data_IF_864394596381
#
_entry.id   IF_864394596381
#
_cell.length_a   1.000
_cell.length_b   1.000
_cell.length_c   1.000
_cell.angle_alpha   90.00
_cell.angle_beta   90.00
_cell.angle_gamma   90.00
#
_symmetry.space_group_name_H-M   'P 1'
#
loop_
_entity.id
_entity.type
_entity.pdbx_description
1 polymer ?
#
# COMPACT_ATOMS: atom_id res chain seq x y z
N UNK A 1 17.55 1.25 -9.68
CA UNK A 1 17.36 -0.54 -10.13
C UNK A 1 15.69 -0.45 -9.87
N UNK A 2 15.16 -1.26 -10.06
CA UNK A 2 13.66 -1.93 -9.80
C UNK A 2 13.96 -3.36 -9.91
N UNK A 3 12.87 -3.78 -9.05
CA UNK A 3 13.12 -5.55 -8.64
C UNK A 3 11.00 -5.88 -8.38
N UNK A 4 11.31 -7.06 -8.78
CA UNK A 4 9.69 -7.59 -8.42
C UNK A 4 9.25 -9.06 -7.93
N UNK A 5 8.44 -9.26 -7.18
CA UNK A 5 8.01 -9.90 -6.71
C UNK A 5 6.59 -10.26 -7.12
N UNK A 6 6.37 -11.60 -6.40
CA UNK A 6 4.96 -11.63 -6.57
C UNK A 6 4.50 -11.77 -4.90
N UNK A 7 3.15 -11.41 -4.69
CA UNK A 7 2.75 -10.99 -3.25
C UNK A 7 2.50 -12.26 -2.38
N UNK A 8 2.03 -13.64 -3.39
CA UNK A 8 1.45 -14.59 -2.96
C UNK A 8 2.44 -15.15 -2.58
N UNK A 9 3.83 -15.03 -3.52
CA UNK A 9 5.40 -15.97 -2.68
C UNK A 9 5.86 -14.97 -1.13
N UNK A 10 5.74 -14.23 -0.50
CA UNK A 10 5.89 -13.23 0.45
C UNK A 10 4.94 -13.78 1.45
N UNK A 11 5.92 -14.16 2.78
CA UNK A 11 5.45 -14.40 4.02
C UNK A 11 4.33 -13.33 4.70
N UNK A 12 3.69 -12.93 5.03
CA UNK A 12 3.00 -12.18 5.91
C UNK A 12 3.61 -11.34 7.37
N UNK A 13 4.40 -12.29 7.69
CA UNK A 13 5.62 -11.72 8.78
C UNK A 13 6.67 -11.00 7.49
N UNK A 14 6.94 -11.15 6.80
CA UNK A 14 8.13 -10.82 6.09
C UNK A 14 7.46 -9.66 5.37
N UNK A 15 6.34 -9.54 4.68
CA UNK A 15 5.85 -8.28 3.97
C UNK A 15 5.60 -6.97 5.51
N UNK A 16 5.55 -7.53 6.77
CA UNK A 16 4.86 -6.82 7.86
C UNK A 16 6.36 -6.35 8.14
N UNK A 17 7.53 -6.79 7.85
CA UNK A 17 9.43 -6.39 7.95
C UNK A 17 9.45 -5.49 7.01
N UNK A 18 9.19 -6.03 5.86
CA UNK A 18 8.99 -5.04 4.64
C UNK A 18 8.83 -3.50 4.78
N UNK A 19 7.30 -3.53 5.09
CA UNK A 19 6.77 -2.21 5.17
C UNK A 19 7.04 -1.61 6.62
N UNK A 20 7.37 -1.94 7.35
CA UNK A 20 7.90 -1.09 8.81
C UNK A 20 9.20 -0.59 8.42
N UNK A 21 10.23 -1.51 7.29
CA UNK A 21 11.66 -0.92 7.08
C UNK A 21 11.24 0.46 6.39
N UNK A 22 9.99 0.06 5.42
CA UNK A 22 10.41 0.80 4.12
C UNK A 22 9.34 2.60 5.04
N UNK A 23 8.42 2.56 5.65
CA UNK A 23 7.57 3.20 7.08
C UNK A 23 8.83 4.12 7.07
N UNK A 24 10.08 3.89 7.27
CA UNK A 24 11.57 4.52 8.00
C UNK A 24 12.14 6.05 6.78
N UNK A 25 12.37 5.11 5.70
CA UNK A 25 12.28 5.60 4.38
C UNK A 25 11.32 6.84 3.63
N UNK A 26 10.31 6.65 3.60
CA UNK A 26 9.30 7.27 2.93
C UNK A 26 8.60 8.32 3.75
N UNK A 27 8.03 8.96 3.01
CA UNK A 27 7.60 10.51 3.69
C UNK A 27 5.68 10.21 3.54
N UNK A 28 5.61 9.49 2.63
CA UNK A 28 3.80 9.17 2.32
C UNK A 28 3.40 7.92 2.43
N UNK A 29 1.96 7.42 2.20
CA UNK A 29 1.58 6.27 1.49
C UNK A 29 0.19 6.53 1.02
N UNK A 30 -0.04 6.06 -0.12
CA UNK A 30 -1.18 5.76 -1.00
C UNK A 30 -1.73 4.77 -0.94
N UNK A 31 -3.38 4.88 -0.64
CA UNK A 31 -3.83 3.78 -0.92
C UNK A 31 -5.08 3.96 -1.94
N UNK A 32 -5.32 3.34 -2.33
CA UNK A 32 -6.74 2.93 -3.69
C UNK A 32 -7.71 2.11 -3.19
N UNK A 33 -8.85 2.39 -2.73
CA UNK A 33 -9.77 1.20 -3.09
C UNK A 33 -10.50 1.21 -4.05
N UNK A 34 -10.41 0.01 -4.47
CA UNK A 34 -11.53 0.15 -5.89
C UNK A 34 -13.16 -0.35 -5.28
N UNK A 35 -13.97 -0.08 -5.99
CA UNK A 35 -15.44 0.36 -5.83
C UNK A 35 -16.10 -0.57 -5.57
N UNK A 36 -15.70 -2.11 -6.63
CA UNK A 36 -16.03 -2.93 -6.75
C UNK A 36 -14.94 -4.25 -6.00
N UNK A 37 -15.12 -4.58 -4.84
CA UNK A 37 -14.19 -5.66 -4.38
C UNK A 37 -14.19 -6.62 -3.29
N UNK A 38 -13.72 -7.69 -3.28
CA UNK A 38 -14.11 -9.06 -1.71
C UNK A 38 -14.09 -7.82 -0.32
N UNK A 39 -14.95 -8.79 -0.15
CA UNK A 39 -15.36 -8.86 1.61
C UNK A 39 -14.84 -8.37 2.61
N UNK A 40 -13.15 -8.74 2.21
CA UNK A 40 -11.96 -8.49 3.01
C UNK A 40 -11.31 -7.08 2.48
N UNK A 41 -11.15 -7.01 1.05
CA UNK A 41 -10.97 -5.30 1.06
C UNK A 41 -12.06 -4.76 1.46
N UNK A 42 -13.56 -4.82 1.49
CA UNK A 42 -14.30 -3.59 1.87
C UNK A 42 -13.95 -3.51 3.28
N UNK A 43 -14.11 -4.77 4.83
CA UNK A 43 -13.84 -4.53 5.78
C UNK A 43 -12.49 -3.82 5.95
N UNK A 44 -11.57 -3.79 5.16
CA UNK A 44 -10.22 -3.26 5.68
C UNK A 44 -10.49 -1.38 5.22
N UNK A 45 -10.99 -1.32 4.08
CA UNK A 45 -11.86 0.02 3.88
C UNK A 45 -12.21 0.78 5.62
N UNK A 46 -13.32 0.34 5.25
CA UNK A 46 -14.26 0.68 6.47
C UNK A 46 -13.52 0.87 7.76
N UNK A 47 -12.31 -0.16 8.33
CA UNK A 47 -11.75 -0.09 9.71
C UNK A 47 -10.62 1.34 9.31
N UNK A 48 -10.10 1.36 7.98
CA UNK A 48 -9.04 2.29 7.85
C UNK A 48 -9.83 3.49 7.58
N UNK A 49 -10.75 3.64 7.22
CA UNK A 49 -12.00 5.24 7.54
C UNK A 49 -12.24 5.46 8.41
N UNK A 50 -12.97 4.49 9.82
CA UNK A 50 -12.98 4.49 10.72
C UNK A 50 -11.44 5.27 11.98
N UNK A 51 -10.36 4.62 10.99
CA UNK A 51 -9.44 4.71 12.11
C UNK A 51 -8.57 6.30 11.64
N UNK A 52 -9.00 7.02 10.33
CA UNK A 52 -8.61 7.53 9.86
C UNK A 52 -9.45 8.55 10.76
N UNK A 53 -10.69 8.86 10.65
CA UNK A 53 -11.83 9.69 11.41
C UNK A 53 -12.66 10.35 10.00
N UNK A 54 -12.23 9.81 8.85
CA UNK A 54 -12.92 10.16 7.64
C UNK A 54 -14.47 10.30 7.23
N UNK A 55 -15.26 10.79 7.81
CA UNK A 55 -16.34 10.56 7.54
C UNK A 55 -16.76 10.10 6.14
N UNK A 56 -17.64 8.99 6.24
CA UNK A 56 -18.09 8.45 5.13
C UNK A 56 -19.48 8.80 4.76
N UNK A 57 -19.27 9.86 3.84
CA UNK A 57 -21.09 10.43 3.23
C UNK A 57 -21.13 9.46 2.16
N UNK A 58 -21.54 8.32 1.94
CA UNK A 58 -22.39 7.72 1.55
C UNK A 58 -23.27 8.36 0.08
N UNK A 59 -24.13 9.76 0.37
CA UNK A 59 -24.70 10.23 0.00
C UNK A 59 -23.83 11.24 -1.45
N UNK A 60 -22.96 11.33 -0.89
CA UNK A 60 -22.28 11.99 -2.48
C UNK A 60 -21.57 11.74 -3.58
N UNK A 61 -21.40 10.24 -3.06
CA UNK A 61 -21.37 9.59 -4.88
C UNK A 61 -22.57 9.25 -6.16
N UNK A 62 -23.37 9.20 -5.71
CA UNK A 62 -24.45 9.00 -6.68
C UNK A 62 -25.06 10.65 -7.38
N UNK A 63 -23.99 11.76 -7.56
CA UNK A 63 -24.27 12.69 -8.63
C UNK A 63 -22.89 12.97 -9.53
N UNK A 64 -22.26 11.68 -9.47
CA UNK A 64 -20.74 11.75 -10.59
C UNK A 64 -20.67 10.60 -11.49
N UNK A 65 -22.01 10.32 -12.33
CA UNK A 65 -21.98 8.86 -12.84
C UNK A 65 -21.67 9.35 -14.10
N UNK A 66 -19.85 8.98 -14.64
CA UNK A 66 -19.56 9.64 -15.95
C UNK A 66 -18.15 8.84 -15.64
N UNK A 67 -17.77 7.62 -15.48
CA UNK A 67 -17.20 6.71 -16.09
C UNK A 67 -15.48 7.43 -15.93
N UNK A 68 -14.95 6.59 -14.74
CA UNK A 68 -13.54 5.63 -14.65
C UNK A 68 -14.25 4.52 -13.66
N UNK A 69 -13.43 3.38 -13.80
CA UNK A 69 -13.51 2.48 -12.59
C UNK A 69 -12.96 2.76 -11.58
N UNK A 70 -13.77 4.15 -10.67
CA UNK A 70 -13.11 5.18 -10.10
C UNK A 70 -12.53 4.89 -8.79
N UNK A 71 -11.06 4.19 -8.37
CA UNK A 71 -10.45 3.52 -7.25
C UNK A 71 -10.31 4.94 -6.54
N UNK A 72 -11.28 4.80 -5.41
CA UNK A 72 -11.04 5.90 -3.83
C UNK A 72 -9.50 6.21 -3.70
N UNK A 73 -8.86 6.86 -3.81
CA UNK A 73 -7.54 6.89 -3.47
C UNK A 73 -6.90 7.87 -2.07
N UNK A 74 -6.41 7.21 -1.14
CA UNK A 74 -6.06 8.52 0.49
C UNK A 74 -4.76 8.70 -0.18
N UNK A 75 -4.42 9.74 0.17
CA UNK A 75 -2.57 9.74 -0.11
C UNK A 75 -2.45 10.63 2.17
N UNK A 76 -1.59 9.86 2.71
CA UNK A 76 -1.41 10.25 4.41
C UNK A 76 0.19 10.50 4.13
N UNK A 77 0.71 11.27 5.37
CA UNK A 77 2.50 11.56 5.54
C UNK A 77 2.65 10.68 6.97
N UNK A 78 3.13 9.70 5.94
CA UNK A 78 3.88 8.66 6.87
C UNK A 78 3.66 9.25 8.41
N UNK A 79 4.65 10.48 8.67
CA UNK A 79 4.86 10.81 10.15
C UNK A 79 3.65 11.54 11.00
N UNK A 80 2.65 11.68 10.40
CA UNK A 80 1.42 12.29 11.27
C UNK A 80 0.66 10.82 11.06
N UNK A 81 0.78 9.05 10.89
CA UNK A 81 -0.16 8.33 11.05
C UNK A 81 -0.03 8.24 12.25
N UNK A 82 -1.73 7.93 12.85
CA UNK A 82 -1.79 7.37 13.94
C UNK A 82 -1.46 6.03 14.37
N UNK A 83 -1.24 5.93 15.79
CA UNK A 83 -0.49 4.10 15.97
C UNK A 83 -1.80 3.45 15.23
N UNK A 84 -3.32 3.66 15.20
CA UNK A 84 -4.11 2.64 15.21
C UNK A 84 -4.25 2.61 13.41
N UNK A 85 -3.97 3.64 12.52
CA UNK A 85 -3.62 3.46 10.83
C UNK A 85 -2.36 3.02 10.83
N UNK A 86 -1.09 3.36 11.65
CA UNK A 86 0.15 2.21 11.29
C UNK A 86 -0.40 1.00 11.47
N UNK A 87 -1.07 1.04 12.63
CA UNK A 87 -1.40 -0.61 12.79
C UNK A 87 -1.82 -1.85 12.04
N UNK A 88 -2.80 -1.07 11.25
CA UNK A 88 -3.58 -1.45 10.47
C UNK A 88 -2.64 -1.93 8.96
N UNK A 89 -2.13 -0.84 8.58
CA UNK A 89 -1.05 -0.81 6.96
C UNK A 89 0.30 -1.62 7.36
N UNK A 90 0.47 -2.11 8.72
CA UNK A 90 1.83 -2.83 8.80
C UNK A 90 0.94 -4.42 9.00
N UNK A 91 -0.36 -4.54 9.22
CA UNK A 91 -1.08 -5.23 9.85
C UNK A 91 -1.33 -6.40 8.36
N UNK A 92 -1.43 -5.71 6.98
CA UNK A 92 -2.07 -5.88 6.03
C UNK A 92 -1.62 -7.48 5.65
N UNK A 93 -2.19 -8.31 5.15
CA UNK A 93 -1.74 -9.55 4.13
C UNK A 93 -1.65 -9.88 2.67
N UNK A 94 -0.78 -10.54 2.53
CA UNK A 94 -0.16 -10.18 1.14
C UNK A 94 -1.19 -10.61 0.35
N UNK A 95 -1.93 -11.26 0.87
CA UNK A 95 -3.44 -11.83 0.03
C UNK A 95 -4.81 -10.54 -0.28
N UNK A 96 -4.96 -9.11 0.41
CA UNK A 96 -5.27 -8.39 0.13
C UNK A 96 -4.91 -7.80 -0.76
N UNK A 97 -6.01 -8.06 -2.11
CA UNK A 97 -5.58 -7.12 -3.38
C UNK A 97 -6.38 -5.69 -3.44
N UNK A 98 -5.42 -5.08 -2.98
CA UNK A 98 -5.43 -3.54 -3.04
C UNK A 98 -3.99 -2.79 -3.75
N UNK A 99 -4.51 -1.85 -4.31
CA UNK A 99 -3.20 -0.80 -4.74
C UNK A 99 -2.70 -0.08 -3.04
N UNK A 100 -1.30 0.16 -2.84
CA UNK A 100 -0.84 0.77 -1.91
C UNK A 100 0.75 1.23 -2.64
N UNK A 101 0.97 2.61 -2.04
CA UNK A 101 2.33 2.72 -2.68
C UNK A 101 2.76 3.51 -1.90
N UNK A 102 4.30 3.44 -1.77
CA UNK A 102 5.14 4.23 -0.81
C UNK A 102 5.83 4.96 -1.46
N UNK A 103 5.85 6.21 -0.76
CA UNK A 103 6.48 7.20 -1.70
C UNK A 103 8.03 8.07 -0.90
N UNK A 104 8.66 8.15 -1.23
CA UNK A 104 10.43 8.84 -0.70
C UNK A 104 10.19 10.44 -1.64
N UNK A 105 10.01 11.47 -1.16
CA UNK A 105 9.97 12.59 -1.67
C UNK A 105 8.99 12.55 -2.83
N UNK A 106 9.39 12.68 -4.22
CA UNK A 106 8.66 12.61 -5.47
C UNK A 106 9.15 10.77 -6.38
N UNK A 107 9.67 10.08 -5.27
CA UNK A 107 9.66 8.63 -5.98
C UNK A 107 8.82 7.71 -5.27
N UNK A 108 8.15 6.72 -6.16
CA UNK A 108 7.56 5.52 -5.39
C UNK A 108 8.50 4.82 -5.08
N UNK A 109 8.73 4.59 -3.75
CA UNK A 109 9.48 3.64 -4.15
C UNK A 109 9.54 1.88 -3.66
N UNK A 110 8.19 1.77 -3.19
CA UNK A 110 6.96 0.53 -3.18
C UNK A 110 5.94 0.55 -3.39
N UNK A 111 5.63 -0.38 -4.57
CA UNK A 111 4.41 -0.67 -5.16
C UNK A 111 3.68 -1.68 -4.94
N UNK A 112 2.57 -2.31 -4.04
CA UNK A 112 1.56 -2.99 -4.23
C UNK A 112 0.82 -2.94 -5.12
N UNK A 113 0.66 -4.34 -5.61
CA UNK A 113 -0.76 -3.93 -6.69
C UNK A 113 -1.94 -4.88 -6.36
N UNK A 114 -3.21 -4.38 -7.09
CA UNK A 114 -4.11 -5.95 -6.67
C UNK A 114 -4.04 -7.10 -7.66
N UNK A 115 -2.91 -6.56 -8.43
CA UNK A 115 -2.85 -8.08 -9.30
C UNK A 115 -1.75 -8.60 -8.87
N UNK A 116 -1.54 -9.17 -7.26
CA UNK A 116 -0.48 -10.28 -6.89
C UNK A 116 1.13 -9.54 -7.33
N UNK A 117 1.26 -8.46 -7.73
CA UNK A 117 2.84 -8.50 -8.01
C UNK A 117 3.34 -7.01 -6.89
N UNK A 118 4.43 -7.00 -6.56
CA UNK A 118 5.12 -5.64 -5.73
C UNK A 118 6.66 -5.35 -6.30
N UNK A 119 6.43 -4.27 -6.28
CA UNK A 119 8.03 -3.58 -7.03
C UNK A 119 8.26 -2.78 -5.60
N UNK A 120 9.76 -2.83 -5.78
CA UNK A 120 10.90 -1.94 -4.94
C UNK A 120 11.35 -1.26 -6.29
N UNK A 121 11.70 0.46 -6.24
CA UNK A 121 12.18 1.00 -7.22
C UNK A 121 13.42 2.10 -6.62
N UNK A 122 14.42 1.93 -6.14
CA UNK A 122 15.43 2.80 -5.48
C UNK A 122 16.36 3.29 -6.83
N UNK A 123 17.35 3.77 -6.28
CA UNK A 123 18.61 4.44 -7.18
C UNK A 123 19.66 3.23 -6.84
N UNK A 124 20.61 3.04 -8.02
CA UNK A 124 21.83 2.59 -8.38
C UNK A 124 22.29 1.89 -7.19
N UNK A 125 22.93 2.88 -6.34
CA UNK A 125 23.63 3.19 -5.26
C UNK A 125 22.84 2.76 -3.94
N UNK A 126 21.88 2.53 -3.72
CA UNK A 126 20.83 2.05 -3.14
C UNK A 126 21.06 0.61 -1.91
N UNK A 127 21.55 0.93 -0.95
CA UNK A 127 21.55 -0.61 -0.03
C UNK A 127 20.63 -1.58 0.31
N UNK A 128 19.35 -0.96 -0.35
CA UNK A 128 18.46 -1.50 0.02
C UNK A 128 18.34 -2.98 -0.07
N UNK A 129 18.52 -3.37 -1.31
CA UNK A 129 18.82 -5.06 -1.68
C UNK A 129 19.84 -5.71 -1.36
N UNK A 130 20.69 -5.07 -0.48
CA UNK A 130 21.44 -5.83 0.57
C UNK A 130 21.42 -6.50 1.51
N UNK A 131 20.08 -5.73 1.95
CA UNK A 131 19.17 -6.42 3.60
C UNK A 131 18.32 -7.67 3.23
N UNK A 132 18.80 -8.86 3.73
CA UNK A 132 18.07 -9.78 3.54
C UNK A 132 16.81 -10.23 3.43
N UNK A 133 15.62 -9.08 3.68
CA UNK A 133 14.25 -8.72 3.60
C UNK A 133 13.97 -8.39 2.08
N UNK A 134 14.64 -8.25 1.33
CA UNK A 134 14.24 -8.33 0.00
C UNK A 134 14.99 -9.45 -0.88
N UNK A 135 15.65 -10.53 -0.62
CA UNK A 135 15.53 -11.15 -0.97
C UNK A 135 14.81 -12.22 -2.04
N UNK A 136 13.44 -11.76 -2.02
CA UNK A 136 12.57 -12.33 -2.72
C UNK A 136 12.30 -11.58 -4.06
N UNK A 137 12.87 -9.88 -4.24
CA UNK A 137 12.68 -9.20 -5.36
C UNK A 137 13.75 -9.95 -6.15
N UNK A 138 13.33 -9.91 -7.00
CA UNK A 138 14.25 -10.24 -8.43
C UNK A 138 14.37 -9.19 -9.44
N UNK A 139 15.69 -9.22 -10.30
CA UNK A 139 15.93 -8.61 -12.02
C UNK A 139 14.80 -9.40 -12.51
N UNK A 140 14.25 -8.19 -13.60
CA UNK A 140 13.69 -9.44 -14.65
C UNK A 140 14.14 -8.59 -16.05
#
# INVERSE_FOLDING_TARGET
MRRYARLSEIRTEELQHILNYLFTLCDKVNIYFPNTCSTEVATFKEKFLAATHIAYNLHELSSLEEALEEKEGFSMIIASLTEEVKALLLGMKPNLHLDLGLISGEKVLFYWSDEDECVIETDEDSDVFDLPLFNQFKHI
#
